data_IF_427060925488
#
_entry.id   IF_427060925488
#
_cell.length_a   1.000
_cell.length_b   1.000
_cell.length_c   1.000
_cell.angle_alpha   90.00
_cell.angle_beta   90.00
_cell.angle_gamma   90.00
#
_symmetry.space_group_name_H-M   'P 1'
#
loop_
_entity.id
_entity.type
_entity.pdbx_description
1 polymer ?
#
# COMPACT_ATOMS: atom_id res chain seq x y z
N UNK A 1 3.36 -8.15 -18.82
CA UNK A 1 3.25 -9.23 -17.91
C UNK A 1 2.28 -8.52 -16.67
N UNK A 2 0.95 -9.28 -16.65
CA UNK A 2 0.19 -8.64 -15.65
C UNK A 2 0.20 -9.31 -14.58
N UNK A 3 0.43 -9.00 -13.29
CA UNK A 3 0.33 -9.48 -12.33
C UNK A 3 -0.95 -8.76 -11.17
N UNK A 4 -1.39 -9.75 -10.66
CA UNK A 4 -2.75 -9.89 -10.11
C UNK A 4 -2.50 -10.20 -8.97
N UNK A 5 -2.39 -9.67 -8.12
CA UNK A 5 -2.35 -9.87 -6.70
C UNK A 5 -3.87 -9.47 -5.96
N UNK A 6 -4.73 -10.80 -5.64
CA UNK A 6 -5.40 -9.75 -5.12
C UNK A 6 -5.98 -9.79 -3.47
N UNK A 7 -4.45 -10.04 -2.58
CA UNK A 7 -4.17 -9.58 -1.23
C UNK A 7 -2.83 -9.05 -0.74
N UNK A 8 -2.96 -8.40 -0.72
CA UNK A 8 -1.53 -7.71 -0.28
C UNK A 8 -1.85 -7.45 1.57
N UNK A 9 -1.18 -8.13 2.27
CA UNK A 9 -1.25 -7.71 3.77
C UNK A 9 -0.42 -7.38 4.28
N UNK A 10 -0.31 -6.30 5.44
CA UNK A 10 0.93 -5.66 5.87
C UNK A 10 0.59 -5.17 7.05
N UNK A 11 1.63 -5.62 8.56
CA UNK A 11 1.53 -5.49 9.26
C UNK A 11 2.75 -4.44 10.41
N UNK A 12 2.90 -3.03 9.91
CA UNK A 12 3.80 -2.64 11.07
C UNK A 12 3.57 -2.42 12.27
N UNK A 13 4.70 -2.76 13.35
CA UNK A 13 4.63 -3.51 14.47
C UNK A 13 5.75 -2.52 15.64
N UNK A 14 5.43 -2.22 16.63
CA UNK A 14 4.54 -2.56 18.20
C UNK A 14 3.90 -1.46 18.86
N UNK A 15 2.74 -1.55 18.43
CA UNK A 15 1.80 -0.56 19.39
C UNK A 15 0.43 -0.79 18.57
N UNK A 16 0.25 -0.35 17.39
CA UNK A 16 -1.10 -0.09 16.49
C UNK A 16 -0.30 -0.47 14.88
N UNK A 17 -1.25 -1.34 14.06
CA UNK A 17 -0.76 -1.91 13.11
C UNK A 17 -1.86 -1.10 11.94
N UNK A 18 -1.06 -0.10 10.55
CA UNK A 18 -1.79 -0.16 9.80
C UNK A 18 -2.21 -1.45 8.76
N UNK A 19 -2.99 -1.92 8.96
CA UNK A 19 -3.01 -3.75 8.29
C UNK A 19 -4.33 -2.98 7.43
N UNK A 20 -3.66 -3.25 6.01
CA UNK A 20 -4.88 -3.40 4.86
C UNK A 20 -4.95 -4.63 4.07
N UNK A 21 -6.25 -4.87 3.44
CA UNK A 21 -5.80 -5.91 2.31
C UNK A 21 -5.92 -4.91 1.30
N UNK A 22 -5.05 -5.12 0.35
CA UNK A 22 -5.24 -4.71 -1.46
C UNK A 22 -5.26 -5.08 -2.65
N UNK A 23 -6.32 -5.64 -3.75
CA UNK A 23 -6.40 -6.04 -5.01
C UNK A 23 -5.05 -5.23 -5.68
N UNK A 24 -4.18 -5.56 -6.44
CA UNK A 24 -3.58 -4.99 -7.41
C UNK A 24 -3.67 -5.41 -8.81
N UNK A 25 -3.49 -4.59 -9.89
CA UNK A 25 -3.21 -5.11 -10.86
C UNK A 25 -1.81 -4.55 -11.43
N UNK A 26 -0.70 -4.47 -11.94
CA UNK A 26 0.39 -4.32 -13.00
C UNK A 26 0.04 -4.14 -13.95
N UNK A 27 0.31 -2.84 -14.63
CA UNK A 27 0.57 -2.72 -16.11
C UNK A 27 2.07 -2.34 -16.72
N UNK A 28 2.01 -2.43 -17.89
CA UNK A 28 3.30 -2.02 -18.44
C UNK A 28 2.46 -0.09 -19.00
N UNK A 29 3.35 0.54 -17.80
CA UNK A 29 3.43 2.00 -18.15
C UNK A 29 4.26 2.59 -17.40
N UNK A 30 4.83 3.82 -17.93
CA UNK A 30 6.27 4.35 -16.98
C UNK A 30 5.65 4.87 -16.48
N UNK A 31 4.21 5.13 -15.62
CA UNK A 31 3.94 5.80 -14.95
C UNK A 31 3.58 5.67 -13.19
N UNK A 32 3.01 7.01 -12.82
CA UNK A 32 3.25 6.23 -11.18
C UNK A 32 1.93 5.27 -10.57
N UNK A 33 2.15 4.78 -9.18
CA UNK A 33 1.35 3.88 -8.94
C UNK A 33 0.34 4.93 -8.20
N UNK A 34 -0.99 3.78 -8.62
CA UNK A 34 -2.22 5.18 -7.81
C UNK A 34 -2.82 3.96 -6.32
N UNK A 35 -3.32 4.33 -5.48
CA UNK A 35 -3.92 3.86 -4.75
C UNK A 35 -4.99 4.14 -4.49
N UNK A 36 -6.49 3.46 -3.81
CA UNK A 36 -6.98 4.04 -3.39
C UNK A 36 -7.94 3.32 -2.68
N UNK A 37 -8.88 3.95 -1.26
CA UNK A 37 -8.83 3.29 -0.21
C UNK A 37 -10.23 3.29 -0.64
N UNK A 38 -11.26 2.09 -0.14
CA UNK A 38 -12.73 1.89 0.00
C UNK A 38 -13.13 2.11 1.49
N UNK A 39 -12.15 1.55 2.24
CA UNK A 39 -13.37 1.57 3.78
C UNK A 39 -12.03 2.07 4.71
N UNK A 40 -12.00 2.94 5.70
CA UNK A 40 -11.25 2.69 7.04
C UNK A 40 -11.65 1.97 8.04
N UNK A 41 -11.03 1.47 8.98
CA UNK A 41 -11.48 1.03 10.53
C UNK A 41 -10.40 1.45 11.36
N UNK A 42 -11.15 2.10 12.31
CA UNK A 42 -12.48 2.28 12.75
C UNK A 42 -12.62 3.66 11.31
N UNK A 43 -14.14 3.36 11.13
CA UNK A 43 -14.98 4.25 10.52
C UNK A 43 -14.58 5.83 10.34
N UNK A 44 -14.22 6.30 11.56
CA UNK A 44 -14.41 7.47 11.97
C UNK A 44 -12.30 7.89 12.06
N UNK A 45 -11.81 6.71 11.56
CA UNK A 45 -10.24 7.02 11.26
C UNK A 45 -9.99 8.60 10.67
N UNK A 46 -9.01 9.60 11.28
CA UNK A 46 -8.42 10.49 10.88
C UNK A 46 -8.63 10.73 9.09
N UNK A 47 -9.29 11.17 8.38
CA UNK A 47 -9.41 11.48 7.14
C UNK A 47 -7.88 11.88 6.54
N UNK A 48 -7.21 12.76 7.48
CA UNK A 48 -5.68 13.11 6.53
C UNK A 48 -4.95 11.66 6.82
N UNK A 49 -5.00 10.77 7.77
CA UNK A 49 -4.10 9.98 7.65
C UNK A 49 -4.04 8.78 6.62
N UNK A 50 -5.68 8.37 6.49
CA UNK A 50 -6.03 7.79 5.30
C UNK A 50 -5.77 8.23 3.83
N UNK A 51 -5.79 9.95 4.17
CA UNK A 51 -5.09 9.97 2.64
C UNK A 51 -3.30 9.77 2.18
N UNK A 52 -2.93 10.31 3.33
CA UNK A 52 -1.37 9.65 3.61
C UNK A 52 -1.32 8.36 3.69
N UNK A 53 -1.81 7.85 4.16
CA UNK A 53 -1.30 6.07 3.57
C UNK A 53 -1.44 5.53 2.61
N UNK A 54 -2.82 6.21 1.65
CA UNK A 54 -3.01 6.24 0.17
C UNK A 54 -1.60 6.28 -0.36
N UNK A 55 -1.26 7.84 -0.35
CA UNK A 55 0.07 8.56 -0.56
C UNK A 55 1.37 7.57 -0.40
N UNK A 56 1.32 7.01 0.79
CA UNK A 56 2.35 6.39 1.06
C UNK A 56 2.37 4.58 0.18
N UNK A 57 1.02 4.44 0.04
CA UNK A 57 1.37 2.75 -0.34
C UNK A 57 1.49 3.59 -2.15
N UNK A 58 0.95 4.37 -3.02
CA UNK A 58 1.45 4.71 -4.34
C UNK A 58 2.82 4.98 -4.05
N UNK A 59 3.55 5.19 -3.67
CA UNK A 59 5.04 5.52 -3.74
C UNK A 59 5.59 4.79 -3.07
N UNK A 60 5.34 3.40 -2.85
CA UNK A 60 6.22 2.75 -2.22
C UNK A 60 6.05 1.56 -3.43
N UNK A 61 4.63 1.06 -4.09
CA UNK A 61 4.82 0.31 -5.21
C UNK A 61 5.01 1.05 -6.02
N UNK A 62 5.14 2.59 -6.62
CA UNK A 62 5.81 3.07 -7.58
C UNK A 62 7.56 2.90 -7.80
N UNK A 63 8.42 3.06 -5.69
CA UNK A 63 9.10 2.98 -5.74
C UNK A 63 10.03 1.61 -6.29
N UNK A 64 8.94 0.55 -6.33
CA UNK A 64 9.06 -0.97 -6.67
C UNK A 64 9.00 -1.65 -7.99
N UNK A 65 7.79 -0.87 -8.70
CA UNK A 65 7.56 -1.04 -9.94
C UNK A 65 8.13 -0.21 -11.25
N UNK A 66 8.27 1.05 -10.85
CA UNK A 66 9.26 1.93 -11.72
C UNK A 66 10.60 1.76 -12.19
N UNK A 67 11.44 1.00 -11.60
CA UNK A 67 12.91 0.25 -12.04
C UNK A 67 12.75 -0.93 -12.94
N UNK A 68 11.02 -1.22 -12.80
CA UNK A 68 10.50 -3.08 -14.25
C UNK A 68 10.17 -2.47 -15.29
N UNK A 69 9.67 -0.74 -15.17
CA UNK A 69 9.24 -0.36 -16.32
C UNK A 69 7.59 -0.95 -15.48
N UNK A 70 6.82 -0.99 -14.93
CA UNK A 70 5.45 -1.25 -14.40
C UNK A 70 4.85 -0.44 -13.47
N UNK A 71 3.50 -0.24 -13.69
CA UNK A 71 3.24 0.49 -12.51
C UNK A 71 1.86 -0.07 -12.25
N UNK A 72 1.12 0.39 -11.01
CA UNK A 72 -0.10 -0.44 -9.96
C UNK A 72 -1.44 0.59 -9.56
N UNK A 73 -2.22 0.09 -10.31
CA UNK A 73 -3.66 0.68 -9.42
C UNK A 73 -3.96 0.16 -8.26
N UNK A 74 -3.80 -0.10 -7.22
CA UNK A 74 -3.96 -0.57 -6.00
C UNK A 74 -5.68 0.00 -5.16
N UNK A 75 -6.41 -0.86 -4.94
CA UNK A 75 -7.80 -0.87 -4.67
C UNK A 75 -7.51 -1.72 -2.92
N UNK A 76 -7.68 -0.60 -2.19
CA UNK A 76 -6.99 -0.90 -0.83
C UNK A 76 -8.47 -1.12 -0.09
N UNK A 77 -9.05 -2.29 -0.29
CA UNK A 77 -10.45 -2.45 0.74
C UNK A 77 -10.79 -2.00 2.18
N UNK A 78 -9.87 -2.46 3.11
CA UNK A 78 -10.15 -2.24 4.77
C UNK A 78 -8.81 -1.82 4.70
N UNK A 79 -8.92 -0.29 5.49
CA UNK A 79 -7.43 0.09 5.79
C UNK A 79 -7.84 0.47 7.25
N UNK A 80 -6.84 -0.21 8.56
CA UNK A 80 -6.56 0.17 9.74
C UNK A 80 -5.76 1.08 9.95
N UNK A 81 -6.36 2.31 10.49
CA UNK A 81 -5.20 3.64 11.03
C UNK A 81 -5.35 3.89 12.53
N UNK A 82 -4.64 3.55 13.10
CA UNK A 82 -4.29 4.16 14.19
C UNK A 82 -2.76 5.09 14.19
N UNK A 83 -3.26 6.63 15.01
CA UNK A 83 -2.43 7.41 15.07
C UNK A 83 -1.16 7.85 16.00
N UNK A 84 -1.29 6.62 16.96
CA UNK A 84 0.33 6.61 18.06
C UNK A 84 1.41 6.06 17.44
N UNK A 85 1.23 5.24 16.50
CA UNK A 85 2.03 4.98 15.56
C UNK A 85 2.41 4.65 14.28
N UNK A 86 1.74 6.06 13.65
CA UNK A 86 1.76 6.01 11.59
C UNK A 86 3.14 6.60 11.07
N UNK A 87 4.12 6.07 11.06
CA UNK A 87 4.94 6.64 10.75
C UNK A 87 5.44 5.89 9.06
N UNK A 88 5.81 7.47 8.27
CA UNK A 88 5.73 7.19 6.96
C UNK A 88 6.74 5.80 6.25
N UNK A 89 8.33 5.63 6.74
CA UNK A 89 9.46 5.35 6.95
C UNK A 89 9.13 4.26 7.07
N UNK A 90 8.22 3.46 7.63
CA UNK A 90 8.00 2.31 8.39
C UNK A 90 7.09 1.36 7.74
N UNK A 91 5.69 2.06 7.15
CA UNK A 91 4.63 2.17 6.65
C UNK A 91 5.30 1.93 4.75
N UNK A 92 6.13 2.61 4.19
CA UNK A 92 6.60 2.22 2.79
C UNK A 92 7.64 1.50 2.89
N UNK A 93 8.37 1.18 3.83
CA UNK A 93 8.95 -0.18 4.10
C UNK A 93 8.22 -1.47 3.97
N UNK A 94 7.31 -1.70 4.85
CA UNK A 94 6.82 -2.49 4.96
C UNK A 94 6.33 -2.84 3.61
N UNK A 95 5.06 -1.99 3.16
CA UNK A 95 4.42 -2.43 1.72
C UNK A 95 5.48 -2.71 0.42
N UNK A 96 6.93 -2.20 0.69
CA UNK A 96 8.44 -2.30 -0.31
C UNK A 96 8.50 -4.06 -0.03
N UNK A 97 8.74 -4.28 1.31
CA UNK A 97 9.18 -5.76 1.25
C UNK A 97 7.73 -6.74 0.95
N UNK A 98 6.62 -6.44 1.39
CA UNK A 98 5.92 -7.38 0.92
C UNK A 98 5.12 -7.70 -0.54
N UNK A 99 5.07 -6.64 -1.05
CA UNK A 99 5.31 -6.24 -2.59
C UNK A 99 6.63 -7.19 -3.50
N UNK A 100 7.47 -7.02 -2.57
CA UNK A 100 9.00 -7.92 -2.97
C UNK A 100 8.73 -9.16 -3.11
N UNK A 101 8.12 -9.85 -1.87
CA UNK A 101 7.84 -11.21 -1.90
C UNK A 101 6.90 -11.87 -2.52
N UNK A 102 5.78 -11.12 -2.58
CA UNK A 102 4.63 -11.06 -3.73
C UNK A 102 4.85 -11.54 -4.93
N UNK A 103 6.30 -10.63 -5.53
CA UNK A 103 6.74 -10.64 -6.96
C UNK A 103 8.00 -11.53 -7.05
N UNK A 104 8.42 -12.36 -6.27
CA UNK A 104 9.47 -13.19 -5.84
C UNK A 104 10.84 -12.50 -6.42
N UNK A 105 11.33 -11.17 -5.87
CA UNK A 105 11.97 -10.58 -6.23
C UNK A 105 13.21 -9.38 -4.85
#
# INVERSE_FOLDING_TARGET
MQLKVRELRQTACPGYVVMYVAEFDTGQTPNDSSAYVVNTIPSDADPLLADLARQWIADAFTSVLKPLGLSAIVAIGDLVIHDVDFSEYAFKKFTMLRLKELMGI
#
